data_IF_336079682476
#
_entry.id   IF_336079682476
#
_cell.length_a   1.000
_cell.length_b   1.000
_cell.length_c   1.000
_cell.angle_alpha   90.00
_cell.angle_beta   90.00
_cell.angle_gamma   90.00
#
_symmetry.space_group_name_H-M   'P 1'
#
loop_
_entity.id
_entity.type
_entity.pdbx_description
1 polymer ?
#
# COMPACT_ATOMS: atom_id res chain seq x y z
N UNK A 1 1.00 -2.10 16.16
CA UNK A 1 -0.47 -2.67 15.51
C UNK A 1 -1.37 -2.14 16.17
N UNK A 2 -2.38 -1.24 15.54
CA UNK A 2 -3.86 -0.91 15.88
C UNK A 2 -5.14 -1.66 15.39
N UNK A 3 -6.04 -1.79 16.94
CA UNK A 3 -7.04 -2.50 16.24
C UNK A 3 -8.21 -2.17 16.51
N UNK A 4 -9.41 -2.55 16.06
CA UNK A 4 -10.94 -1.94 16.22
C UNK A 4 -11.64 -3.62 16.03
N UNK A 5 -12.58 -3.65 16.43
CA UNK A 5 -13.56 -4.81 16.94
C UNK A 5 -14.88 -4.50 16.73
N UNK A 6 -15.54 -4.36 15.77
CA UNK A 6 -17.13 -3.94 15.97
C UNK A 6 -17.63 -4.71 16.82
N UNK A 7 -19.11 -4.32 17.52
CA UNK A 7 -20.42 -5.80 18.33
C UNK A 7 -20.32 -6.81 17.70
N UNK A 8 -21.28 -6.26 16.12
CA UNK A 8 -21.72 -7.32 15.71
C UNK A 8 -20.45 -6.93 14.82
N UNK A 9 -19.79 -8.67 14.30
CA UNK A 9 -18.41 -8.58 13.54
C UNK A 9 -18.70 -9.52 12.25
N UNK A 10 -18.51 -9.79 11.28
CA UNK A 10 -18.06 -10.92 10.79
C UNK A 10 -17.05 -11.88 11.20
N UNK A 11 -16.95 -13.07 10.96
CA UNK A 11 -15.84 -14.28 11.74
C UNK A 11 -14.40 -13.58 11.52
N UNK A 12 -14.25 -13.50 10.45
CA UNK A 12 -12.87 -13.43 9.74
C UNK A 12 -12.54 -11.72 9.63
N UNK A 13 -11.61 -11.04 10.54
CA UNK A 13 -10.71 -9.64 10.41
C UNK A 13 -10.30 -9.71 9.21
N UNK A 14 -10.00 -8.16 8.97
CA UNK A 14 -9.47 -7.90 7.82
C UNK A 14 -7.66 -7.17 8.70
N UNK A 15 -6.44 -7.74 7.70
CA UNK A 15 -5.35 -7.22 8.48
C UNK A 15 -5.07 -6.12 7.12
N UNK A 16 -4.86 -4.87 7.75
CA UNK A 16 -4.26 -4.17 6.35
C UNK A 16 -2.64 -3.57 6.83
N UNK A 17 -2.10 -3.75 6.03
CA UNK A 17 -0.38 -3.36 5.73
C UNK A 17 -0.25 -2.18 4.56
N UNK A 18 -0.15 -1.13 5.44
CA UNK A 18 0.77 0.18 4.37
C UNK A 18 2.26 -0.54 3.52
N UNK A 19 2.15 0.28 2.75
CA UNK A 19 3.19 0.30 1.61
C UNK A 19 4.31 0.77 1.98
N UNK A 20 5.79 0.70 1.14
CA UNK A 20 6.72 1.85 1.19
C UNK A 20 6.14 3.05 1.98
N UNK A 21 7.33 3.91 2.66
CA UNK A 21 7.16 5.18 3.27
C UNK A 21 6.22 5.93 3.96
N UNK A 22 5.75 5.03 4.15
CA UNK A 22 4.10 5.28 5.33
C UNK A 22 4.06 4.77 6.44
N UNK A 23 3.17 4.68 7.30
CA UNK A 23 2.80 3.72 8.26
C UNK A 23 1.40 3.64 8.51
N UNK A 24 0.59 2.79 9.33
CA UNK A 24 -0.88 2.39 9.37
C UNK A 24 -1.57 3.57 9.17
N UNK A 25 -1.04 4.81 9.88
CA UNK A 25 -1.60 6.26 9.23
C UNK A 25 -2.67 6.21 8.21
N UNK A 26 -1.68 5.42 7.22
CA UNK A 26 -1.73 6.07 5.25
C UNK A 26 -3.45 5.15 5.70
N UNK A 27 -3.69 4.48 6.13
CA UNK A 27 -5.04 3.58 6.45
C UNK A 27 -6.27 4.18 7.15
N UNK A 28 -5.83 5.05 7.62
CA UNK A 28 -6.98 5.33 9.00
C UNK A 28 -7.59 6.46 8.45
N UNK A 29 -7.28 7.61 8.44
CA UNK A 29 -7.93 8.93 8.43
C UNK A 29 -6.86 9.65 5.95
N UNK A 30 -8.05 10.26 5.26
CA UNK A 30 -7.68 10.73 4.30
C UNK A 30 -6.50 12.13 4.60
N UNK A 31 -5.18 12.28 4.12
CA UNK A 31 -4.86 13.72 3.93
C UNK A 31 -5.95 15.01 4.13
N UNK A 32 -6.92 14.87 3.66
CA UNK A 32 -8.05 15.89 3.76
C UNK A 32 -9.04 15.97 4.85
N UNK A 33 -8.63 14.72 5.64
CA UNK A 33 -9.58 14.79 7.02
C UNK A 33 -10.86 14.23 6.56
N UNK A 34 -10.77 13.19 5.65
CA UNK A 34 -12.28 12.01 5.61
C UNK A 34 -11.74 11.21 6.03
N UNK A 35 -13.12 9.95 5.95
CA UNK A 35 -12.94 8.85 6.97
C UNK A 35 -11.85 8.22 5.93
N UNK A 36 -11.14 7.36 6.53
CA UNK A 36 -10.52 6.28 5.42
C UNK A 36 -10.77 5.00 6.09
N UNK A 37 -9.99 3.85 5.24
CA UNK A 37 -10.17 2.44 5.29
C UNK A 37 -10.79 1.93 6.74
N UNK A 38 -9.80 2.49 7.86
CA UNK A 38 -10.21 1.53 8.81
C UNK A 38 -11.51 1.57 9.64
N UNK A 39 -12.12 3.23 9.66
CA UNK A 39 -13.31 3.20 10.00
C UNK A 39 -14.21 2.85 9.70
N UNK A 40 -14.01 2.91 8.01
CA UNK A 40 -15.24 2.53 7.54
C UNK A 40 -15.27 0.90 7.35
N UNK A 41 -14.07 -0.35 7.58
CA UNK A 41 -14.14 -1.63 7.93
C UNK A 41 -14.68 -1.67 9.06
N UNK A 42 -14.93 -1.17 9.96
CA UNK A 42 -15.31 -1.47 11.42
C UNK A 42 -16.55 -0.89 11.48
N UNK A 43 -16.92 -0.01 10.66
CA UNK A 43 -18.56 0.69 10.41
C UNK A 43 -19.62 -0.14 9.19
N UNK A 44 -18.47 -1.43 8.58
CA UNK A 44 -18.98 -2.33 7.75
C UNK A 44 -18.94 -3.70 8.48
N UNK A 45 -19.10 -3.74 10.16
CA UNK A 45 -18.93 -4.76 10.85
C UNK A 45 -17.52 -5.50 10.53
N UNK A 46 -16.30 -5.27 9.87
CA UNK A 46 -14.69 -5.94 10.11
C UNK A 46 -14.16 -5.80 11.26
N UNK A 47 -13.71 -6.46 12.13
CA UNK A 47 -12.75 -6.53 13.01
C UNK A 47 -11.89 -6.20 12.12
N UNK A 48 -10.77 -5.27 12.22
CA UNK A 48 -9.79 -4.86 11.40
C UNK A 48 -8.42 -4.08 12.26
N UNK A 49 -7.60 -4.79 11.93
CA UNK A 49 -6.03 -4.63 11.90
C UNK A 49 -5.14 -4.17 11.46
N UNK A 50 -4.28 -2.56 11.76
CA UNK A 50 -3.67 -1.97 10.68
C UNK A 50 -2.35 -2.31 11.62
N UNK A 51 -1.37 -2.81 10.56
CA UNK A 51 0.11 -2.83 11.39
C UNK A 51 0.88 -2.23 10.76
N UNK A 52 2.10 -1.32 11.67
CA UNK A 52 3.24 -1.23 11.30
C UNK A 52 4.28 -1.84 10.83
N UNK A 53 4.96 -1.86 9.97
CA UNK A 53 5.64 -2.53 9.17
C UNK A 53 7.42 -2.90 10.12
N UNK A 54 8.09 -3.82 10.39
CA UNK A 54 8.91 -4.23 11.23
C UNK A 54 9.88 -3.24 10.57
N UNK A 55 11.08 -1.92 11.41
CA UNK A 55 11.60 -1.53 11.28
C UNK A 55 10.53 0.09 10.95
N UNK A 56 9.13 0.09 10.85
CA UNK A 56 8.28 1.46 10.49
C UNK A 56 7.72 2.16 11.57
N UNK A 57 7.44 3.36 11.70
CA UNK A 57 6.70 3.71 12.88
C UNK A 57 6.80 3.51 14.17
N UNK A 58 5.41 2.91 14.50
CA UNK A 58 5.48 2.57 15.94
C UNK A 58 6.28 1.02 16.54
N UNK A 59 7.17 0.06 15.09
CA UNK A 59 7.49 -1.12 14.91
C UNK A 59 9.11 -0.62 14.68
N UNK A 60 9.89 0.29 16.04
CA UNK A 60 11.26 0.83 15.77
C UNK A 60 11.92 0.20 14.75
N UNK A 61 12.92 0.70 14.52
CA UNK A 61 14.36 0.10 13.33
C UNK A 61 15.65 -0.32 14.11
N UNK A 62 16.43 -0.79 13.68
CA UNK A 62 17.76 -0.94 13.92
C UNK A 62 18.87 0.17 14.49
N UNK A 63 18.98 0.69 15.14
CA UNK A 63 19.98 2.04 15.81
C UNK A 63 21.35 1.65 15.63
N UNK A 64 21.59 0.58 15.37
CA UNK A 64 22.55 0.00 16.06
C UNK A 64 23.51 0.51 14.91
N UNK A 65 23.17 0.36 13.58
CA UNK A 65 24.12 0.57 12.16
C UNK A 65 24.44 2.08 12.26
N UNK A 66 23.79 2.89 12.86
CA UNK A 66 23.78 4.29 12.80
C UNK A 66 25.17 4.13 14.13
N UNK A 67 24.82 3.85 15.53
CA UNK A 67 26.02 3.93 16.35
C UNK A 67 27.01 3.09 15.52
N UNK A 68 27.50 2.50 14.92
CA UNK A 68 28.40 1.44 14.59
C UNK A 68 29.18 2.37 13.53
N UNK A 69 27.88 3.30 12.41
CA UNK A 69 28.47 4.31 11.72
C UNK A 69 29.60 5.24 11.92
N UNK A 70 28.84 5.61 13.40
CA UNK A 70 29.81 6.73 13.80
C UNK A 70 30.55 6.68 14.71
N UNK A 71 30.80 5.68 15.17
CA UNK A 71 32.08 4.64 15.95
C UNK A 71 32.91 4.68 15.19
N UNK A 72 32.95 4.34 13.79
CA UNK A 72 33.89 3.72 12.91
C UNK A 72 34.18 5.18 11.96
N UNK A 73 33.30 6.24 12.04
CA UNK A 73 33.44 7.22 11.69
C UNK A 73 33.05 6.98 10.02
N UNK A 74 32.24 5.81 9.92
CA UNK A 74 32.52 5.32 8.10
C UNK A 74 30.57 5.45 7.92
N UNK A 75 30.04 6.54 7.39
CA UNK A 75 29.00 6.67 7.05
C UNK A 75 28.00 5.71 6.12
N UNK A 76 28.87 5.45 5.47
CA UNK A 76 29.15 4.26 4.15
C UNK A 76 28.06 2.86 5.17
N UNK A 77 28.66 2.47 6.16
CA UNK A 77 27.77 1.44 7.01
C UNK A 77 26.07 2.33 6.51
N UNK A 78 24.98 3.30 6.49
CA UNK A 78 24.10 3.42 6.86
C UNK A 78 23.55 3.01 5.20
N UNK A 79 22.81 2.30 5.14
CA UNK A 79 21.89 2.25 3.80
C UNK A 79 21.78 2.87 3.09
N UNK A 80 22.03 3.50 1.91
CA UNK A 80 21.40 4.73 1.14
C UNK A 80 19.95 4.83 0.93
N UNK A 81 19.23 3.71 1.02
CA UNK A 81 17.80 3.30 1.12
C UNK A 81 16.72 3.97 2.54
N UNK A 82 17.84 4.51 3.56
CA UNK A 82 17.38 4.75 4.87
C UNK A 82 16.96 6.04 4.31
N UNK A 83 15.53 6.18 4.01
CA UNK A 83 14.94 7.42 3.75
C UNK A 83 13.58 7.34 3.11
N UNK A 84 12.80 8.88 3.53
CA UNK A 84 11.51 8.42 2.72
C UNK A 84 11.38 8.46 1.33
N UNK A 85 10.51 8.37 0.65
CA UNK A 85 10.21 9.28 -0.32
C UNK A 85 10.17 10.62 -0.45
N UNK A 86 10.95 11.88 -1.57
CA UNK A 86 10.92 12.96 -1.25
C UNK A 86 9.90 13.67 -2.02
N UNK A 87 9.56 14.85 -1.41
CA UNK A 87 8.67 15.40 -1.86
C UNK A 87 8.24 15.41 -3.68
N UNK A 88 9.47 16.05 -3.74
CA UNK A 88 9.62 15.53 -5.71
C UNK A 88 9.10 14.58 -6.51
N UNK A 89 9.95 13.01 -5.15
CA UNK A 89 9.51 11.85 -5.77
C UNK A 89 8.12 11.72 -6.29
N UNK A 90 7.34 11.70 -4.64
CA UNK A 90 6.09 11.91 -4.29
C UNK A 90 4.95 12.75 -5.00
N UNK A 91 5.57 13.82 -5.31
CA UNK A 91 4.87 14.84 -6.79
C UNK A 91 4.84 13.98 -8.13
N UNK A 92 5.96 13.66 -8.49
CA UNK A 92 6.24 13.47 -9.78
C UNK A 92 5.76 11.42 -10.52
N UNK A 93 5.32 11.27 -9.34
CA UNK A 93 4.76 9.55 -9.24
C UNK A 93 3.51 9.67 -8.63
N UNK A 94 3.06 11.00 -8.42
CA UNK A 94 1.26 11.02 -8.71
C UNK A 94 0.37 11.51 -8.59
N UNK A 95 1.14 13.05 -8.96
CA UNK A 95 0.38 14.30 -8.51
C UNK A 95 0.71 14.92 -9.76
N UNK A 96 1.80 14.95 -10.58
CA UNK A 96 2.20 15.67 -11.63
C UNK A 96 3.23 16.09 -12.07
N UNK A 97 4.15 17.41 -12.79
CA UNK A 97 5.22 17.31 -13.10
C UNK A 97 6.11 18.51 -12.62
N UNK A 98 7.40 18.44 -12.68
CA UNK A 98 8.49 19.39 -12.98
C UNK A 98 8.26 20.26 -14.30
N UNK A 99 8.38 21.35 -13.96
CA UNK A 99 8.92 22.16 -14.99
C UNK A 99 10.07 23.22 -14.97
N UNK A 100 11.38 23.53 -15.48
CA UNK A 100 11.46 22.36 -16.86
C UNK A 100 12.29 20.84 -16.48
N UNK A 101 12.34 20.04 -17.55
CA UNK A 101 13.25 19.03 -16.92
C UNK A 101 14.27 19.09 -16.31
N UNK A 102 14.24 18.45 -14.89
CA UNK A 102 15.70 18.69 -14.14
C UNK A 102 15.79 19.66 -13.38
N UNK A 103 14.62 20.36 -13.21
CA UNK A 103 14.70 20.97 -11.69
C UNK A 103 13.30 20.01 -10.97
N UNK A 104 13.65 20.51 -9.43
CA UNK A 104 13.00 20.43 -8.65
C UNK A 104 12.03 20.82 -7.93
N UNK A 105 11.47 19.97 -6.81
CA UNK A 105 10.45 21.07 -6.23
C UNK A 105 10.57 22.68 -6.06
N UNK A 106 11.63 22.77 -5.56
CA UNK A 106 12.44 24.13 -4.64
C UNK A 106 12.95 24.96 -6.06
N UNK A 107 13.03 24.97 -7.84
CA UNK A 107 13.60 25.54 -8.29
C UNK A 107 12.43 25.43 -9.72
N UNK A 108 11.81 24.46 -9.74
CA UNK A 108 10.77 24.29 -11.10
C UNK A 108 9.61 24.82 -10.27
N UNK A 109 8.81 24.99 -11.73
CA UNK A 109 6.89 24.52 -11.23
C UNK A 109 6.37 23.39 -11.32
N UNK A 110 6.06 23.16 -10.30
CA UNK A 110 4.85 22.06 -10.20
C UNK A 110 3.32 22.31 -10.73
N UNK A 111 3.30 21.27 -11.69
CA UNK A 111 2.34 21.31 -12.71
C UNK A 111 1.15 20.22 -12.44
N UNK A 112 0.15 19.59 -12.02
CA UNK A 112 -0.48 18.68 -11.48
C UNK A 112 -1.01 17.88 -13.25
N UNK A 113 -0.84 16.69 -12.86
CA UNK A 113 -1.19 15.73 -14.04
C UNK A 113 -2.73 16.46 -14.51
N UNK A 114 -2.85 16.96 -16.16
CA UNK A 114 -3.93 17.23 -16.59
C UNK A 114 -4.42 18.88 -16.87
N UNK A 115 -3.48 19.57 -16.42
CA UNK A 115 -3.82 20.81 -15.53
C UNK A 115 -3.28 21.61 -17.05
N UNK A 116 -3.96 22.85 -17.69
CA UNK A 116 -3.09 23.41 -18.89
C UNK A 116 -1.81 23.96 -18.43
N UNK A 117 -0.86 23.21 -19.38
CA UNK A 117 0.63 23.06 -19.53
C UNK A 117 1.32 22.25 -18.69
N UNK A 118 0.40 20.89 -18.78
CA UNK A 118 0.91 19.70 -18.73
C UNK A 118 1.49 19.24 -20.00
N UNK A 119 3.35 18.66 -19.30
CA UNK A 119 4.06 18.19 -21.02
C UNK A 119 3.80 17.01 -21.59
N UNK A 120 2.73 16.59 -21.42
CA UNK A 120 2.72 14.90 -21.45
C UNK A 120 1.46 15.38 -22.81
N UNK A 121 1.42 14.41 -23.69
CA UNK A 121 0.85 14.21 -25.22
C UNK A 121 -0.77 13.54 -24.60
N UNK A 122 -1.56 13.61 -25.62
CA UNK A 122 -2.93 13.01 -24.91
C UNK A 122 -2.55 11.24 -24.76
N UNK A 123 -2.97 10.89 -23.92
CA UNK A 123 -2.63 9.42 -23.53
C UNK A 123 -2.82 8.15 -24.33
N UNK A 124 -1.39 7.43 -24.15
CA UNK A 124 -1.04 6.10 -24.88
C UNK A 124 -1.49 4.97 -24.06
N UNK A 125 -2.91 4.68 -24.10
CA UNK A 125 -3.60 3.30 -23.23
C UNK A 125 -2.61 2.01 -23.30
N UNK A 126 -1.75 1.99 -24.12
CA UNK A 126 -1.39 0.65 -24.70
C UNK A 126 -0.03 0.71 -23.99
N UNK A 127 0.33 1.79 -23.07
CA UNK A 127 1.75 1.73 -22.53
C UNK A 127 1.41 2.64 -21.49
N UNK A 128 0.83 2.91 -20.28
CA UNK A 128 0.43 3.01 -18.75
C UNK A 128 1.27 3.41 -18.08
N UNK A 129 2.08 4.26 -17.51
CA UNK A 129 2.97 4.93 -16.68
C UNK A 129 2.75 5.60 -15.50
N UNK A 130 3.56 5.90 -14.58
CA UNK A 130 3.16 7.32 -13.70
C UNK A 130 3.67 8.41 -14.25
N UNK A 131 3.82 8.88 -15.41
CA UNK A 131 3.42 10.10 -16.25
C UNK A 131 1.87 10.31 -16.75
N UNK A 132 1.35 9.51 -17.04
CA UNK A 132 0.46 9.48 -18.01
C UNK A 132 -0.95 8.44 -16.87
N UNK A 133 -1.86 9.19 -17.18
CA UNK A 133 -3.14 8.65 -16.74
C UNK A 133 -4.67 8.94 -17.32
N UNK A 134 -5.26 8.24 -17.04
CA UNK A 134 -6.38 8.34 -17.83
C UNK A 134 -7.06 9.81 -17.59
N UNK A 135 -7.60 9.50 -16.16
CA UNK A 135 -8.05 10.89 -15.36
C UNK A 135 -7.40 11.69 -14.82
N UNK A 136 -8.27 12.74 -14.20
CA UNK A 136 -7.48 13.70 -13.22
C UNK A 136 -7.26 13.00 -12.35
N UNK A 137 -5.83 12.83 -11.26
CA UNK A 137 -5.60 11.92 -9.88
C UNK A 137 -6.69 12.50 -9.19
N UNK A 138 -7.01 11.17 -8.70
CA UNK A 138 -8.25 11.94 -7.69
C UNK A 138 -8.11 11.54 -6.19
N UNK A 139 -6.86 12.89 -6.35
CA UNK A 139 -6.64 12.51 -5.02
C UNK A 139 -6.36 14.11 -4.03
N UNK A 140 -6.55 14.38 -2.93
CA UNK A 140 -6.69 15.34 -2.36
C UNK A 140 -5.45 16.40 -2.37
N UNK A 141 -5.57 17.36 -3.64
CA UNK A 141 -4.85 18.45 -3.94
C UNK A 141 -5.27 19.44 -4.57
N UNK A 142 -4.89 20.83 -4.21
CA UNK A 142 -5.60 21.76 -4.59
C UNK A 142 -6.25 21.91 -5.53
N UNK A 143 -7.50 22.46 -5.87
CA UNK A 143 -8.89 23.14 -5.14
C UNK A 143 -9.04 22.67 -3.81
N UNK A 144 -9.37 21.72 -3.64
CA UNK A 144 -9.93 20.38 -3.15
C UNK A 144 -9.09 21.01 -1.22
N UNK A 145 -10.39 21.19 -0.33
CA UNK A 145 -11.01 21.91 0.66
C UNK A 145 -9.73 21.25 2.08
N UNK A 146 -9.09 21.99 2.84
CA UNK A 146 -8.26 20.80 3.34
C UNK A 146 -6.91 20.02 3.05
N UNK A 147 -6.87 20.42 1.97
CA UNK A 147 -5.84 19.59 0.99
C UNK A 147 -4.69 19.66 1.51
N UNK A 148 -4.49 21.11 2.29
CA UNK A 148 -2.86 21.67 2.42
C UNK A 148 -2.97 22.29 4.09
N UNK A 149 -2.18 21.86 4.24
CA UNK A 149 -1.94 22.85 5.82
C UNK A 149 -1.37 24.76 5.45
N UNK A 150 -2.91 25.44 5.83
CA UNK A 150 -2.62 26.60 5.83
C UNK A 150 -1.65 27.50 6.67
N UNK A 151 -1.01 26.63 7.71
CA UNK A 151 0.28 27.45 8.48
C UNK A 151 1.83 27.05 7.57
N UNK A 152 1.66 25.76 7.24
CA UNK A 152 3.00 25.87 5.79
C UNK A 152 2.98 26.83 4.89
N UNK A 153 1.81 26.57 4.25
CA UNK A 153 1.35 27.58 2.86
C UNK A 153 1.64 29.10 3.36
N UNK A 154 1.12 29.22 4.53
CA UNK A 154 2.02 30.97 5.05
C UNK A 154 2.86 31.15 5.17
N UNK A 155 3.75 30.10 5.73
CA UNK A 155 5.24 29.37 6.14
C UNK A 155 5.13 30.46 7.30
N UNK A 156 4.41 30.38 8.34
CA UNK A 156 4.83 30.74 9.96
C UNK A 156 5.44 29.97 10.17
N UNK A 157 6.35 30.66 11.20
CA UNK A 157 7.38 30.60 11.51
C UNK A 157 8.91 29.71 10.85
N UNK A 158 8.76 30.10 9.39
CA UNK A 158 10.10 29.54 8.91
C UNK A 158 11.17 30.87 8.75
N UNK A 159 12.28 29.94 9.06
CA UNK A 159 13.35 30.02 9.06
C UNK A 159 14.32 30.37 7.72
N UNK A 160 13.54 30.68 6.87
CA UNK A 160 14.21 31.27 5.61
C UNK A 160 13.62 31.49 4.47
N UNK A 161 13.89 32.07 3.42
CA UNK A 161 13.33 32.18 1.96
C UNK A 161 11.94 30.83 1.39
N UNK A 162 10.71 31.47 0.84
CA UNK A 162 10.44 30.22 0.60
C UNK A 162 11.37 29.85 -0.77
N UNK A 163 11.23 28.38 -0.89
CA UNK A 163 12.25 27.83 -2.55
C UNK A 163 11.34 28.38 -3.67
N UNK A 164 10.36 28.00 -3.77
CA UNK A 164 9.23 28.67 -5.18
C UNK A 164 8.76 28.89 -4.40
N UNK A 165 7.87 29.73 -4.07
CA UNK A 165 6.66 30.69 -3.79
C UNK A 165 5.56 30.43 -4.71
N UNK A 166 5.22 29.89 -5.39
CA UNK A 166 4.23 29.69 -6.59
C UNK A 166 3.54 28.35 -6.29
N UNK A 167 4.88 27.84 -5.95
CA UNK A 167 4.27 26.00 -5.16
C UNK A 167 4.08 26.14 -4.00
N UNK A 168 3.86 27.08 -3.40
CA UNK A 168 3.40 27.52 -1.76
C UNK A 168 2.25 26.33 -1.43
N UNK A 169 1.03 26.51 -2.32
CA UNK A 169 0.06 25.27 -2.39
C UNK A 169 0.28 23.93 -2.31
N UNK A 170 1.68 23.54 -3.03
CA UNK A 170 1.45 22.36 -3.55
C UNK A 170 2.41 21.66 -2.29
N UNK A 171 3.55 22.34 -1.89
CA UNK A 171 4.48 22.50 -0.89
C UNK A 171 3.91 22.18 0.56
N UNK A 172 2.86 22.77 0.76
CA UNK A 172 1.91 22.59 1.84
C UNK A 172 1.10 21.81 1.58
N UNK A 173 0.72 20.67 0.71
CA UNK A 173 0.44 19.16 1.13
C UNK A 173 0.31 18.72 1.94
N UNK A 174 -1.19 18.04 2.99
CA UNK A 174 -1.37 17.62 4.26
C UNK A 174 -0.61 15.96 4.00
N UNK A 175 -0.77 15.58 2.81
CA UNK A 175 -0.37 14.10 2.59
C UNK A 175 1.38 14.09 2.84
N UNK A 176 2.44 14.80 2.64
CA UNK A 176 3.81 14.79 2.81
C UNK A 176 4.04 15.06 4.86
N UNK A 177 2.97 14.65 5.57
CA UNK A 177 2.98 14.19 6.84
C UNK A 177 3.34 13.19 6.97
N UNK A 178 2.46 12.71 6.04
CA UNK A 178 2.04 11.12 6.42
C UNK A 178 3.53 10.68 5.91
N UNK A 179 4.46 10.76 4.97
CA UNK A 179 5.51 9.82 4.62
C UNK A 179 6.56 9.82 5.65
N UNK A 180 6.96 8.83 6.03
CA UNK A 180 7.94 8.12 7.20
C UNK A 180 9.37 7.44 6.42
N UNK A 181 10.48 7.46 7.51
CA UNK A 181 11.40 6.81 6.30
C UNK A 181 11.22 5.35 6.24
N UNK A 182 11.77 4.60 5.84
CA UNK A 182 11.96 3.01 5.67
C UNK A 182 13.00 2.76 6.54
N UNK A 183 12.69 2.59 7.26
CA UNK A 183 13.72 1.56 8.81
C UNK A 183 14.00 0.24 8.48
N UNK A 184 13.13 -0.28 7.74
CA UNK A 184 13.13 -2.02 7.46
C UNK A 184 14.50 -2.23 6.95
N UNK A 185 15.33 -1.58 6.57
CA UNK A 185 16.59 -1.61 5.56
C UNK A 185 17.80 -1.39 6.52
N UNK A 186 17.59 -1.14 7.39
CA UNK A 186 18.82 -1.10 9.00
C UNK A 186 18.45 -2.72 9.40
N UNK A 187 17.45 -3.30 9.35
CA UNK A 187 17.67 -4.73 9.81
C UNK A 187 17.95 -5.97 8.54
N UNK A 188 18.35 -6.87 9.12
CA UNK A 188 19.34 -8.08 8.76
C UNK A 188 18.44 -8.93 7.46
N UNK A 189 18.64 -8.97 6.00
CA UNK A 189 17.96 -10.07 5.30
C UNK A 189 18.30 -11.14 6.24
N UNK A 190 17.34 -12.41 5.06
CA UNK A 190 17.30 -13.68 5.13
C UNK A 190 17.67 -14.99 4.42
N UNK A 191 17.75 -16.12 4.52
CA UNK A 191 18.38 -16.88 3.05
C UNK A 191 16.96 -17.95 3.17
N UNK A 192 16.32 -17.98 1.99
CA UNK A 192 14.98 -18.78 1.96
C UNK A 192 15.73 -19.46 0.20
N UNK A 193 16.11 -21.04 0.69
CA UNK A 193 16.62 -22.05 -0.50
C UNK A 193 15.56 -22.39 -1.03
N UNK A 194 14.25 -22.18 -1.21
CA UNK A 194 13.17 -21.98 -2.36
C UNK A 194 12.75 -20.74 -2.86
N UNK A 195 13.56 -19.78 -2.83
CA UNK A 195 13.30 -18.46 -3.02
C UNK A 195 13.89 -18.25 -4.48
N UNK A 196 13.52 -16.99 -5.15
CA UNK A 196 14.36 -16.81 -6.31
C UNK A 196 14.73 -15.24 -5.93
N UNK A 197 15.62 -14.68 -5.86
CA UNK A 197 16.79 -14.92 -5.34
C UNK A 197 16.54 -15.71 -3.87
N UNK A 198 17.73 -16.31 -3.51
CA UNK A 198 17.76 -16.78 -2.13
C UNK A 198 17.82 -16.44 -1.20
N UNK A 199 18.97 -15.42 -1.71
CA UNK A 199 18.83 -14.27 -0.50
C UNK A 199 17.50 -12.81 -0.29
N UNK A 200 16.74 -13.04 0.67
CA UNK A 200 16.47 -12.44 1.50
C UNK A 200 16.47 -10.82 1.34
N UNK A 201 16.02 -10.29 0.94
CA UNK A 201 15.74 -8.61 1.62
C UNK A 201 15.31 -8.22 3.26
N UNK A 202 15.03 -7.55 4.32
CA UNK A 202 14.70 -7.19 5.41
C UNK A 202 13.60 -7.55 5.47
N UNK A 203 12.49 -6.43 4.84
CA UNK A 203 10.99 -6.60 4.38
C UNK A 203 10.53 -7.61 4.17
N UNK A 204 11.09 -8.57 3.17
CA UNK A 204 10.24 -9.96 3.07
C UNK A 204 11.07 -11.06 3.76
N UNK A 205 11.89 -10.56 5.23
CA UNK A 205 12.85 -10.98 6.28
C UNK A 205 11.50 -11.43 7.12
N UNK A 206 11.18 -10.18 7.95
CA UNK A 206 10.55 -10.15 9.11
C UNK A 206 9.34 -9.33 8.84
N UNK A 207 8.85 -8.78 8.10
CA UNK A 207 7.18 -8.59 7.61
C UNK A 207 6.25 -10.14 7.44
N UNK A 208 7.19 -11.01 6.84
CA UNK A 208 6.42 -12.26 6.59
C UNK A 208 6.04 -12.87 7.57
N UNK A 209 7.32 -13.01 8.03
CA UNK A 209 6.77 -14.20 9.53
C UNK A 209 5.86 -13.23 11.07
N UNK A 210 6.30 -11.76 10.90
CA UNK A 210 5.07 -11.52 11.84
C UNK A 210 3.82 -11.58 11.63
N UNK A 211 3.35 -11.40 9.87
CA UNK A 211 1.54 -11.34 9.87
C UNK A 211 2.14 -12.82 9.73
N UNK A 212 2.46 -14.15 9.63
CA UNK A 212 2.11 -15.32 9.60
C UNK A 212 1.77 -15.60 11.28
N UNK A 213 2.56 -15.22 11.89
CA UNK A 213 2.34 -15.04 13.31
C UNK A 213 0.84 -14.57 13.91
N UNK A 214 1.07 -13.36 13.55
CA UNK A 214 -0.76 -12.45 13.60
C UNK A 214 -1.93 -13.51 12.90
N UNK A 215 -1.55 -13.76 11.74
CA UNK A 215 -2.49 -15.05 10.80
C UNK A 215 -2.76 -15.86 11.82
N UNK A 216 -1.99 -16.30 12.01
CA UNK A 216 -2.26 -17.81 13.11
C UNK A 216 -2.55 -17.77 14.45
N UNK A 217 -2.33 -16.33 15.39
CA UNK A 217 -2.81 -16.07 16.63
C UNK A 217 -4.71 -15.36 16.40
N UNK A 218 -4.79 -14.78 15.19
CA UNK A 218 -6.63 -14.32 14.91
C UNK A 218 -7.20 -15.78 14.73
N UNK A 219 -6.32 -17.07 14.52
CA UNK A 219 -6.92 -18.18 13.97
C UNK A 219 -7.81 -18.35 12.22
N UNK A 220 -7.26 -17.32 11.58
CA UNK A 220 -7.12 -16.65 10.64
C UNK A 220 -7.64 -15.18 9.65
N UNK A 221 -7.81 -15.17 8.86
CA UNK A 221 -7.74 -13.81 8.25
C UNK A 221 -7.69 -13.18 6.72
N UNK A 222 -8.07 -12.25 6.65
CA UNK A 222 -8.23 -11.68 4.89
C UNK A 222 -7.21 -10.52 5.22
N UNK A 223 -6.20 -10.75 4.02
CA UNK A 223 -4.93 -9.92 4.56
C UNK A 223 -5.16 -8.83 3.16
N UNK A 224 -4.45 -7.98 3.25
CA UNK A 224 -4.76 -6.29 2.46
C UNK A 224 -3.58 -6.01 2.36
N UNK A 225 -2.45 -6.28 1.40
CA UNK A 225 -1.13 -5.66 1.72
C UNK A 225 -1.28 -4.31 0.27
N UNK A 226 -0.57 -3.30 0.93
CA UNK A 226 -0.51 -1.88 -0.41
C UNK A 226 1.30 -2.22 -1.29
N UNK A 227 0.98 -2.10 -2.39
CA UNK A 227 2.56 -1.64 -2.77
C UNK A 227 3.87 -2.73 -2.38
N UNK A 228 4.48 -2.12 -1.74
CA UNK A 228 6.47 -3.04 -1.08
C UNK A 228 5.84 -3.80 -0.61
N UNK A 229 4.29 -3.95 0.34
CA UNK A 229 3.82 -4.92 1.14
C UNK A 229 3.52 -5.99 -0.05
N UNK A 230 3.17 -6.12 -0.88
CA UNK A 230 2.64 -7.17 -1.54
C UNK A 230 3.67 -8.46 -1.75
N UNK A 231 4.82 -7.81 -1.79
CA UNK A 231 6.17 -9.20 -1.77
C UNK A 231 5.91 -9.85 -0.62
N UNK A 232 5.69 -9.07 0.58
CA UNK A 232 6.12 -9.89 2.07
C UNK A 232 4.92 -10.73 2.32
N UNK A 233 3.71 -10.41 1.59
CA UNK A 233 2.18 -11.26 1.78
C UNK A 233 2.31 -12.46 1.18
N UNK A 234 3.11 -12.84 -0.33
CA UNK A 234 3.57 -13.50 -0.62
C UNK A 234 4.70 -14.23 -0.20
N UNK A 235 5.73 -13.82 0.30
CA UNK A 235 6.72 -15.19 1.21
C UNK A 235 5.89 -15.30 2.68
N UNK A 236 4.64 -14.41 3.40
CA UNK A 236 4.21 -14.60 4.67
C UNK A 236 2.63 -16.25 3.81
N UNK A 237 2.31 -16.46 2.88
CA UNK A 237 1.82 -17.34 2.05
C UNK A 237 2.75 -18.42 2.19
N UNK A 238 4.19 -18.75 1.87
CA UNK A 238 5.41 -19.62 1.75
C UNK A 238 5.29 -19.94 3.33
N UNK A 239 5.13 -18.77 4.24
CA UNK A 239 5.89 -19.58 5.71
C UNK A 239 4.08 -20.43 6.24
N UNK A 240 3.18 -19.91 6.23
CA UNK A 240 2.33 -20.47 6.33
C UNK A 240 2.06 -21.72 5.61
N UNK A 241 2.08 -22.30 4.51
CA UNK A 241 2.24 -23.39 3.67
C UNK A 241 3.23 -24.25 4.49
N UNK A 242 4.85 -23.60 4.62
CA UNK A 242 5.59 -24.61 5.10
C UNK A 242 5.57 -24.85 6.63
N UNK A 243 4.51 -23.90 7.46
CA UNK A 243 4.21 -24.59 8.68
C UNK A 243 2.78 -25.07 8.83
N UNK A 244 2.08 -25.57 7.48
CA UNK A 244 0.86 -26.19 7.15
C UNK A 244 -0.56 -25.53 7.51
N UNK A 245 -0.34 -24.07 7.58
CA UNK A 245 -1.43 -23.30 8.14
C UNK A 245 -2.13 -22.41 6.90
N UNK A 246 -1.76 -22.52 6.01
CA UNK A 246 -2.08 -22.21 4.70
C UNK A 246 -3.88 -21.80 5.01
N UNK A 247 -3.98 -22.51 5.75
CA UNK A 247 -5.89 -22.32 5.29
C UNK A 247 -6.39 -21.49 5.99
N UNK A 248 -5.43 -21.09 6.77
CA UNK A 248 -5.74 -19.27 7.81
C UNK A 248 -5.57 -18.11 7.20
N UNK A 249 -5.31 -18.43 6.06
CA UNK A 249 -5.42 -17.31 4.87
C UNK A 249 -6.88 -17.21 4.29
N UNK A 250 -8.07 -16.56 4.46
CA UNK A 250 -8.91 -16.29 3.75
C UNK A 250 -9.55 -15.54 2.67
N UNK A 251 -8.76 -14.43 2.59
CA UNK A 251 -8.24 -13.93 1.10
C UNK A 251 -7.44 -13.18 0.91
N UNK A 252 -7.04 -12.82 -0.04
CA UNK A 252 -6.08 -11.57 -0.14
C UNK A 252 -6.55 -10.70 -1.11
N UNK A 253 -6.69 -9.53 -0.62
CA UNK A 253 -6.99 -8.11 -1.54
C UNK A 253 -6.27 -7.14 -1.43
N UNK A 254 -5.47 -6.77 -2.89
CA UNK A 254 -4.24 -6.13 -3.02
C UNK A 254 -4.76 -4.79 -3.84
N UNK A 255 -5.15 -3.76 -3.23
CA UNK A 255 -4.76 -2.28 -3.69
C UNK A 255 -3.29 -2.09 -4.31
N UNK A 256 -3.30 -1.71 -5.42
CA UNK A 256 -2.50 -1.41 -6.40
C UNK A 256 -0.38 -2.01 -5.70
N UNK A 257 -0.76 -3.36 -5.94
CA UNK A 257 0.68 -4.22 -5.52
C UNK A 257 1.78 -4.20 -6.27
N UNK A 258 2.35 -4.13 -5.59
CA UNK A 258 4.00 -4.29 -6.19
C UNK A 258 4.55 -6.00 -5.67
N UNK A 259 5.54 -6.27 -6.63
CA UNK A 259 5.90 -7.38 -6.20
C UNK A 259 5.54 -8.68 -6.05
N UNK A 260 4.14 -8.99 -7.06
CA UNK A 260 3.39 -10.35 -7.06
C UNK A 260 4.28 -11.61 -7.54
N UNK A 261 5.51 -11.54 -7.61
CA UNK A 261 6.22 -12.53 -7.86
C UNK A 261 6.65 -13.62 -7.08
N UNK A 262 5.93 -15.04 -7.61
CA UNK A 262 5.65 -16.33 -7.24
C UNK A 262 6.52 -16.91 -6.88
N UNK A 263 7.68 -17.07 -8.43
CA UNK A 263 8.67 -17.36 -7.76
C UNK A 263 9.99 -16.87 -6.98
N UNK A 264 9.93 -15.65 -6.74
CA UNK A 264 11.08 -14.75 -5.49
C UNK A 264 10.31 -14.97 -4.21
N UNK A 265 8.82 -15.65 -4.10
CA UNK A 265 8.69 -16.30 -2.85
C UNK A 265 8.62 -17.86 -2.72
N UNK A 266 8.81 -18.51 -3.39
CA UNK A 266 9.29 -19.70 -3.63
C UNK A 266 7.67 -20.70 -3.81
N UNK A 267 7.13 -19.62 -4.60
CA UNK A 267 5.70 -19.82 -4.70
C UNK A 267 5.55 -20.80 -5.91
N UNK A 268 4.18 -21.46 -6.38
CA UNK A 268 3.28 -21.70 -7.43
C UNK A 268 2.33 -20.98 -7.91
N UNK A 269 1.41 -21.26 -8.64
CA UNK A 269 0.19 -20.71 -9.10
C UNK A 269 -1.01 -21.82 -7.71
N UNK A 270 -0.57 -23.01 -7.63
CA UNK A 270 -1.17 -23.82 -6.62
C UNK A 270 -1.11 -23.47 -5.42
N UNK A 271 -0.25 -22.80 -4.79
CA UNK A 271 -0.10 -22.25 -3.80
C UNK A 271 -1.16 -21.22 -2.84
N UNK A 272 -2.18 -20.97 -3.90
CA UNK A 272 -3.23 -20.20 -3.98
C UNK A 272 -4.73 -20.72 -4.60
N UNK A 273 -4.60 -21.90 -4.43
CA UNK A 273 -5.79 -22.96 -5.09
C UNK A 273 -7.15 -22.71 -4.17
N UNK A 274 -6.87 -22.87 -2.97
CA UNK A 274 -7.82 -22.45 -1.65
C UNK A 274 -7.82 -20.82 -1.29
N UNK A 275 -7.18 -19.64 -1.69
CA UNK A 275 -7.23 -18.72 -1.56
C UNK A 275 -7.67 -18.01 -2.63
N UNK A 276 -8.98 -16.76 -1.84
CA UNK A 276 -9.45 -16.15 -2.91
C UNK A 276 -8.55 -14.52 -3.28
N UNK A 277 -8.57 -14.30 -4.12
CA UNK A 277 -7.20 -13.51 -4.94
C UNK A 277 -7.55 -12.49 -5.51
N UNK A 278 -7.89 -11.09 -4.86
CA UNK A 278 -7.86 -9.88 -5.55
C UNK A 278 -7.20 -8.92 -6.12
N UNK A 279 -6.64 -8.08 -7.32
CA UNK A 279 -5.55 -7.27 -7.60
C UNK A 279 -6.48 -6.04 -7.95
N UNK A 280 -6.27 -5.04 -7.18
CA UNK A 280 -6.61 -3.77 -8.46
C UNK A 280 -5.35 -2.60 -8.42
N UNK A 281 -4.91 -2.42 -10.07
CA UNK A 281 -4.20 -1.63 -10.32
C UNK A 281 -4.89 -0.66 -10.48
N UNK A 282 -4.34 0.53 -10.20
CA UNK A 282 -5.17 2.40 -10.49
C UNK A 282 -4.47 2.96 -11.95
N UNK A 283 -5.01 3.91 -12.39
CA UNK A 283 -4.79 4.97 -13.40
C UNK A 283 -3.06 4.86 -13.91
N UNK A 284 -2.29 5.90 -13.20
CA UNK A 284 -0.52 5.94 -13.34
C UNK A 284 -0.09 4.57 -12.69
N UNK A 285 -0.32 3.73 -12.97
CA UNK A 285 0.71 2.62 -12.91
C UNK A 285 0.95 1.88 -13.93
N UNK A 286 2.73 1.87 -13.87
CA UNK A 286 3.21 1.55 -14.86
C UNK A 286 2.84 -0.19 -15.36
N UNK A 287 3.02 -0.09 -16.88
CA UNK A 287 2.99 -1.30 -17.30
C UNK A 287 3.73 -2.55 -17.32
N UNK A 288 4.94 -2.42 -17.19
CA UNK A 288 5.51 -3.07 -16.01
C UNK A 288 5.41 -3.95 -14.96
N UNK A 289 4.49 -2.82 -14.34
CA UNK A 289 4.05 -3.53 -13.21
C UNK A 289 2.75 -4.34 -13.29
N UNK A 290 2.23 -3.93 -13.77
CA UNK A 290 0.74 -4.33 -15.03
C UNK A 290 0.92 -6.06 -14.94
N UNK A 291 2.15 -5.98 -15.85
CA UNK A 291 2.57 -7.28 -16.21
C UNK A 291 2.87 -8.23 -15.46
N UNK A 292 3.38 -7.73 -14.53
CA UNK A 292 3.86 -8.84 -12.98
C UNK A 292 2.50 -9.43 -12.46
N UNK A 293 1.98 -8.26 -12.07
CA UNK A 293 0.56 -8.93 -12.30
C UNK A 293 -0.44 -9.69 -12.77
N UNK A 294 -0.09 -9.39 -13.52
CA UNK A 294 -0.99 -10.13 -14.86
C UNK A 294 -0.19 -12.15 -14.72
N UNK A 295 0.53 -11.61 -15.04
CA UNK A 295 1.56 -12.98 -15.04
C UNK A 295 1.43 -14.59 -13.60
N UNK A 296 1.31 -13.44 -12.71
CA UNK A 296 1.16 -14.05 -11.45
C UNK A 296 -0.74 -14.09 -11.43
N UNK A 297 -1.37 -14.03 -11.53
CA UNK A 297 -3.36 -14.41 -11.64
C UNK A 297 -3.22 -15.16 -12.72
N UNK A 298 -2.42 -15.22 -13.98
CA UNK A 298 -2.44 -15.83 -15.06
C UNK A 298 -1.50 -17.50 -14.84
N UNK A 299 -0.56 -17.63 -13.55
CA UNK A 299 -0.33 -18.62 -13.04
C UNK A 299 -1.15 -19.36 -11.81
N UNK A 300 -1.91 -18.40 -10.93
CA UNK A 300 -2.90 -19.08 -10.17
C UNK A 300 -4.18 -19.80 -10.85
N UNK A 301 -4.52 -18.76 -12.32
CA UNK A 301 -5.61 -19.71 -12.75
C UNK A 301 -5.37 -20.65 -13.73
N UNK A 302 -4.08 -21.23 -14.26
CA UNK A 302 -3.48 -21.84 -14.91
C UNK A 302 -3.74 -23.25 -13.81
N UNK A 303 -3.45 -23.48 -12.37
CA UNK A 303 -3.70 -24.38 -11.25
C UNK A 303 -5.06 -25.26 -11.67
N UNK A 304 -5.06 -26.59 -12.47
CA UNK A 304 -6.26 -27.73 -12.67
C UNK A 304 -6.41 -27.92 -11.03
N UNK A 305 -6.19 -27.84 -10.24
CA UNK A 305 -6.40 -28.09 -8.61
C UNK A 305 -6.58 -26.61 -7.78
N UNK A 306 -7.30 -25.47 -8.65
CA UNK A 306 -7.60 -24.25 -7.89
C UNK A 306 -9.80 -24.52 -7.23
N UNK A 307 -10.01 -24.47 -5.84
CA UNK A 307 -11.01 -24.97 -5.41
C UNK A 307 -12.17 -23.40 -4.79
N UNK A 308 -11.32 -22.64 -5.13
CA UNK A 308 -11.96 -20.89 -4.97
C UNK A 308 -12.31 -20.15 -6.77
N UNK A 309 -13.28 -19.45 -6.23
CA UNK A 309 -13.09 -18.43 -8.20
C UNK A 309 -12.09 -17.79 -8.66
N UNK A 310 -11.80 -17.44 -9.98
CA UNK A 310 -10.98 -17.29 -10.45
C UNK A 310 -10.16 -15.78 -9.62
N UNK A 311 -8.62 -16.26 -9.55
CA UNK A 311 -8.01 -14.95 -9.30
C UNK A 311 -8.33 -13.39 -10.20
N UNK A 312 -8.26 -12.69 -9.84
CA UNK A 312 -8.12 -11.60 -10.75
C UNK A 312 -7.46 -10.61 -10.16
N UNK A 313 -7.05 -9.61 -11.61
CA UNK A 313 -6.11 -7.83 -11.39
C UNK A 313 -6.51 -7.73 -12.32
N UNK A 314 -7.32 -6.28 -11.91
CA UNK A 314 -8.29 -5.30 -12.58
C UNK A 314 -7.80 -4.78 -12.52
N UNK A 315 -7.51 -3.56 -13.71
CA UNK A 315 -7.68 -1.63 -14.04
C UNK A 315 -8.82 -1.30 -13.94
N UNK A 316 -8.73 -0.23 -13.64
CA UNK A 316 -9.77 0.65 -13.17
C UNK A 316 -10.65 1.17 -14.16
N UNK A 317 -10.42 0.63 -15.45
CA UNK A 317 -11.00 0.69 -16.27
C UNK A 317 -12.02 -0.70 -17.21
N UNK A 318 -11.74 -1.44 -15.93
CA UNK A 318 -12.77 -2.48 -15.78
C UNK A 318 -14.29 -2.44 -15.77
N UNK A 319 -15.31 -2.74 -16.69
CA UNK A 319 -16.67 -2.46 -16.35
C UNK A 319 -17.68 -2.92 -14.84
N UNK A 320 -16.87 -3.17 -14.36
CA UNK A 320 -17.34 -3.36 -13.11
C UNK A 320 -17.34 -2.47 -12.23
N UNK A 321 -16.40 -1.97 -12.47
CA UNK A 321 -15.92 -0.73 -11.49
C UNK A 321 -17.24 0.30 -12.21
N UNK A 322 -17.90 0.97 -13.31
CA UNK A 322 -18.76 1.62 -13.79
C UNK A 322 -18.31 2.97 -13.64
N UNK A 323 -16.86 3.18 -13.90
CA UNK A 323 -16.30 4.62 -14.03
C UNK A 323 -16.04 4.97 -12.40
N UNK A 324 -16.67 4.46 -11.28
CA UNK A 324 -16.09 5.21 -9.75
C UNK A 324 -14.90 5.22 -9.42
N UNK A 325 -14.24 4.51 -10.15
CA UNK A 325 -12.74 4.98 -9.83
C UNK A 325 -11.51 5.25 -10.93
N UNK A 326 -11.88 6.13 -11.86
CA UNK A 326 -11.64 7.34 -12.68
C UNK A 326 -10.85 8.09 -11.94
N UNK A 327 -9.24 7.96 -12.04
CA UNK A 327 -7.90 9.04 -11.67
C UNK A 327 -7.76 8.34 -10.54
N UNK A 328 -7.94 6.84 -10.24
CA UNK A 328 -7.76 6.30 -8.79
C UNK A 328 -5.86 6.13 -8.91
N UNK A 329 -5.19 7.00 -8.09
CA UNK A 329 -3.80 6.91 -8.31
C UNK A 329 -3.12 5.54 -7.61
N UNK A 330 -1.53 5.40 -7.90
CA UNK A 330 -1.22 4.58 -7.00
C UNK A 330 -1.70 4.65 -4.75
N UNK A 331 -2.14 5.85 -4.52
CA UNK A 331 -1.86 6.20 -3.02
C UNK A 331 -3.67 6.30 -3.30
N UNK A 332 -4.76 5.52 -3.71
CA UNK A 332 -6.39 5.85 -4.08
C UNK A 332 -6.62 5.34 -2.36
N UNK A 333 -5.98 4.91 -1.77
CA UNK A 333 -6.98 4.45 -0.29
C UNK A 333 -6.75 5.78 0.46
N UNK A 334 -5.74 7.09 0.03
CA UNK A 334 -5.94 8.72 0.57
C UNK A 334 -6.73 9.30 -0.40
N UNK A 335 -7.36 8.77 -1.39
CA UNK A 335 -7.67 9.58 -2.29
C UNK A 335 -9.29 9.48 -2.03
N UNK A 336 -9.92 10.70 -3.24
CA UNK A 336 -11.14 10.87 -3.28
C UNK A 336 -12.66 9.44 -3.66
N UNK A 337 -11.85 8.50 -4.46
CA UNK A 337 -12.46 6.87 -4.79
C UNK A 337 -11.84 6.46 -3.61
N UNK A 338 -11.52 6.77 -2.40
CA UNK A 338 -11.51 5.23 -1.47
C UNK A 338 -12.51 4.87 -0.37
N UNK A 339 -12.90 5.26 -0.73
CA UNK A 339 -14.54 4.43 -0.07
C UNK A 339 -14.94 3.56 -0.89
N UNK A 340 -14.37 3.72 -2.44
CA UNK A 340 -15.74 3.48 -3.74
C UNK A 340 -14.73 2.40 -3.98
N UNK A 341 -13.32 2.14 -3.31
CA UNK A 341 -12.95 0.82 -4.32
C UNK A 341 -12.86 0.25 -2.60
N UNK A 342 -13.26 0.66 -1.94
CA UNK A 342 -13.39 -0.23 -0.43
C UNK A 342 -15.01 -1.18 -0.22
N UNK A 343 -15.69 -0.45 -1.35
CA UNK A 343 -17.35 -0.95 -1.36
C UNK A 343 -17.36 -2.14 -2.60
N UNK A 344 -16.52 -1.73 -3.50
CA UNK A 344 -16.09 -2.64 -4.76
C UNK A 344 -15.14 -4.13 -3.55
N UNK A 345 -14.27 -3.80 -2.84
CA UNK A 345 -13.51 -4.56 -1.71
C UNK A 345 -14.89 -5.61 -0.93
N UNK A 346 -15.94 -5.25 -0.70
CA UNK A 346 -16.61 -5.61 0.25
C UNK A 346 -17.29 -6.52 -0.76
N UNK A 347 -18.23 -5.81 -1.72
CA UNK A 347 -19.30 -6.42 -2.73
C UNK A 347 -18.39 -7.64 -3.44
N UNK A 348 -17.16 -7.72 -3.60
CA UNK A 348 -16.32 -8.90 -4.39
C UNK A 348 -15.70 -9.99 -2.63
N UNK A 349 -15.61 -9.43 -1.78
CA UNK A 349 -15.67 -10.05 -0.45
C UNK A 349 -16.35 -11.24 -0.25
N UNK A 350 -18.01 -10.59 -0.21
CA UNK A 350 -19.15 -11.19 0.05
C UNK A 350 -19.10 -12.49 -0.73
N UNK A 351 -18.98 -12.22 -2.25
CA UNK A 351 -19.30 -13.68 -2.93
C UNK A 351 -18.42 -14.06 -2.89
N UNK A 352 -16.92 -13.92 -2.65
CA UNK A 352 -15.78 -15.30 -2.58
C UNK A 352 -14.99 -15.34 -1.28
N UNK A 353 -15.80 -14.74 0.02
CA UNK A 353 -14.84 -15.21 1.24
C UNK A 353 -16.25 -16.04 2.01
N UNK A 354 -16.42 -16.51 2.08
CA UNK A 354 -17.26 -17.11 3.61
C UNK A 354 -16.82 -16.61 4.76
N UNK A 355 -17.54 -15.54 4.93
CA UNK A 355 -17.51 -14.76 6.01
C UNK A 355 -18.67 -14.36 6.94
N UNK A 356 -19.27 -15.33 7.33
CA UNK A 356 -20.54 -15.20 8.67
C UNK A 356 -20.43 -13.81 9.14
N UNK A 357 -21.78 -13.40 9.23
CA UNK A 357 -21.65 -12.56 11.07
C UNK A 357 -21.48 -13.33 11.95
N UNK A 358 -21.21 -12.86 13.17
CA UNK A 358 -20.51 -13.22 14.72
C UNK A 358 -21.39 -12.55 15.71
N UNK A 359 -21.85 -13.11 16.53
CA UNK A 359 -22.69 -12.08 17.30
C UNK A 359 -21.38 -12.27 18.52
N UNK A 360 -20.88 -10.94 19.21
CA UNK A 360 -19.93 -10.95 20.12
C UNK A 360 -21.06 -11.01 21.22
N UNK A 361 -20.54 -12.33 21.79
CA UNK A 361 -20.58 -12.48 23.37
C UNK A 361 -19.49 -11.90 23.98
N UNK A 362 -19.51 -10.79 23.98
CA UNK A 362 -18.51 -10.22 25.36
C UNK A 362 -19.46 -10.06 26.58
N UNK A 363 -19.76 -11.66 26.88
CA UNK A 363 -19.88 -12.02 28.22
C UNK A 363 -18.79 -11.25 28.83
N UNK A 364 -18.65 -9.85 29.76
CA UNK A 364 -17.51 -10.14 30.93
C UNK A 364 -17.58 -10.63 31.62
N UNK A 365 -16.48 -11.38 31.78
CA UNK A 365 -16.29 -12.17 32.97
C UNK A 365 -16.64 -11.32 34.36
N UNK A 366 -17.77 -11.78 34.70
CA UNK A 366 -17.59 -10.83 36.56
C UNK A 366 -16.53 -12.35 36.76
N UNK A 367 -15.84 -11.41 37.33
CA UNK A 367 -14.56 -11.63 38.13
C UNK A 367 -15.37 -11.81 39.63
#
# INVERSE_FOLDING_TARGET
>A
MQFQIPAERRKWPIVMIHGSTHTGAALDATPDGKEGWYSYAVRNNLATFIVDQPGRGRSGFDQSVILEAKGKNDWSLIPSSFGRITDNGAWTTWFGHLLPSGSDITTGTMIRHGDPGDPDGPEDFNQPSEKHGRYLPAFPIPPVKNSVDADVVAREGAIGPAPNPKNNLYLGLEYYKQLVPNGEVTLPGSFCPTCNPQTLNAIDTWLPNALADLVEGLGGAIVSPHSQSTSSVFHMVRILRERGQLHLIKGIIIPEGAGTNLEAAGLTGRDFDTIPFLLVNGDYRPLATRQINYAAVAAMNASRSRKVGPALALNIEDPRFNGKLKGHTHMGMLGSTALREFDFFLEWADENIPNPMVKASCKAKRD
#
